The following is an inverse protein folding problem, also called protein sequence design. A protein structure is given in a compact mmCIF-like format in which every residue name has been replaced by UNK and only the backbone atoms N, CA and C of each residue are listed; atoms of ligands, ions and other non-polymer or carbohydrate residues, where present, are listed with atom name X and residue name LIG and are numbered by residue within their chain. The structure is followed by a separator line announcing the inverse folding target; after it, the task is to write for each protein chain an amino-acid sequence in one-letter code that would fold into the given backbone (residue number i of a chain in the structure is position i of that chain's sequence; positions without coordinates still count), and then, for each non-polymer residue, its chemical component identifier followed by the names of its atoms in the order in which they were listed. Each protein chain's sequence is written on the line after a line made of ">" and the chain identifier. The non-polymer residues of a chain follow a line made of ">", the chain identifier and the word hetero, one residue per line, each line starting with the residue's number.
data_IF_709781288875
#
_entry.id   IF_709781288875
#
_cell.length_a   1.000
_cell.length_b   1.000
_cell.length_c   1.000
_cell.angle_alpha   90.00
_cell.angle_beta   90.00
_cell.angle_gamma   90.00
#
_symmetry.space_group_name_H-M   'P 1'
#
loop_
_entity.id
_entity.type
_entity.pdbx_description
1 polymer ?
#
# COMPACT_ATOMS: atom_id res chain seq x y z
N UNK A 1 49.12 -35.34 41.58
CA UNK A 1 50.29 -35.75 41.48
C UNK A 1 50.44 -36.24 40.40
N UNK A 2 51.48 -35.58 38.79
CA UNK A 2 52.39 -36.48 37.90
C UNK A 2 51.11 -36.10 36.79
N UNK A 3 51.33 -35.03 35.75
CA UNK A 3 52.15 -35.13 34.85
C UNK A 3 52.35 -35.90 33.78
N UNK A 4 51.93 -35.11 32.38
CA UNK A 4 52.69 -35.46 30.88
C UNK A 4 52.08 -36.65 29.81
N UNK A 5 51.63 -36.32 28.89
CA UNK A 5 51.71 -35.02 28.40
C UNK A 5 51.43 -35.28 26.50
N UNK A 6 51.41 -34.37 25.63
CA UNK A 6 51.41 -33.64 24.40
C UNK A 6 50.94 -34.90 23.01
N UNK A 7 50.17 -34.09 21.98
CA UNK A 7 50.06 -33.46 20.92
C UNK A 7 49.04 -33.09 20.61
N UNK A 8 49.62 -31.66 20.05
CA UNK A 8 48.89 -30.84 19.21
C UNK A 8 50.02 -31.04 17.89
N UNK A 9 49.77 -31.24 16.55
CA UNK A 9 48.85 -30.09 15.90
C UNK A 9 48.38 -30.85 14.92
N UNK A 10 47.53 -30.53 13.79
CA UNK A 10 47.69 -29.15 12.40
C UNK A 10 46.16 -29.35 12.04
N UNK A 11 46.15 -28.04 11.29
CA UNK A 11 45.56 -27.54 10.16
C UNK A 11 44.98 -28.27 9.32
N UNK A 12 43.38 -28.24 8.83
CA UNK A 12 43.07 -28.29 7.96
C UNK A 12 41.98 -27.88 7.74
N UNK A 13 42.34 -26.20 7.10
CA UNK A 13 41.20 -25.06 6.23
C UNK A 13 40.72 -25.91 5.22
N UNK A 14 39.88 -26.57 4.86
CA UNK A 14 38.99 -26.16 3.92
C UNK A 14 38.63 -24.75 3.74
N UNK A 15 38.80 -24.11 3.31
CA UNK A 15 38.57 -22.87 2.58
C UNK A 15 36.86 -23.99 1.41
N UNK A 16 36.15 -22.99 2.23
CA UNK A 16 34.79 -23.59 1.23
C UNK A 16 34.50 -21.97 1.21
N UNK A 17 34.78 -21.04 -0.16
CA UNK A 17 34.75 -19.95 -0.39
C UNK A 17 33.45 -20.09 -0.72
N UNK A 18 32.38 -19.95 -0.13
CA UNK A 18 30.99 -19.84 -0.61
C UNK A 18 31.06 -18.27 -1.07
N UNK A 19 31.31 -17.98 -2.91
CA UNK A 19 31.10 -16.76 -2.96
C UNK A 19 29.94 -16.68 -2.79
N UNK A 20 30.01 -14.88 -2.84
CA UNK A 20 28.21 -14.31 -2.94
C UNK A 20 27.60 -14.37 -3.76
N UNK A 21 26.48 -15.09 -3.56
CA UNK A 21 25.26 -15.19 -4.59
C UNK A 21 24.85 -14.17 -4.57
N UNK A 22 25.38 -12.92 -5.41
CA UNK A 22 25.60 -11.68 -6.21
C UNK A 22 23.54 -12.59 -6.87
N UNK A 23 23.04 -11.95 -6.38
CA UNK A 23 21.87 -12.49 -7.39
C UNK A 23 21.98 -10.64 -8.55
N UNK A 24 22.02 -11.19 -9.81
CA UNK A 24 21.72 -10.94 -11.29
C UNK A 24 20.39 -11.69 -11.11
N UNK A 25 19.75 -10.93 -10.53
CA UNK A 25 17.91 -10.88 -11.23
C UNK A 25 18.48 -9.99 -12.16
N UNK A 26 18.69 -10.26 -13.76
CA UNK A 26 18.77 -9.08 -14.63
C UNK A 26 17.13 -8.78 -14.86
N UNK A 27 16.87 -7.89 -14.24
CA UNK A 27 15.66 -7.09 -14.96
C UNK A 27 16.29 -6.02 -16.11
N UNK A 28 16.13 -6.06 -16.97
CA UNK A 28 16.61 -5.30 -18.07
C UNK A 28 15.52 -4.31 -18.31
N UNK A 29 16.13 -3.21 -18.15
CA UNK A 29 15.70 -2.16 -18.32
C UNK A 29 15.09 -2.30 -19.69
N UNK A 30 13.62 -2.49 -19.73
CA UNK A 30 12.77 -1.95 -20.43
C UNK A 30 12.02 -0.81 -20.68
N UNK A 31 12.23 0.34 -21.33
CA UNK A 31 11.61 1.68 -21.33
C UNK A 31 10.13 1.77 -21.31
N UNK A 32 9.48 2.09 -20.53
CA UNK A 32 8.04 2.57 -20.76
C UNK A 32 7.75 2.57 -22.11
N UNK A 33 6.76 1.20 -22.83
CA UNK A 33 6.27 1.17 -23.79
C UNK A 33 4.73 0.29 -23.39
N UNK A 34 3.53 0.90 -22.84
CA UNK A 34 2.60 0.65 -22.56
C UNK A 34 1.84 0.38 -23.50
N UNK A 35 0.94 -0.57 -24.21
CA UNK A 35 0.11 -1.04 -24.96
C UNK A 35 -1.32 -0.86 -24.69
N UNK A 36 -2.46 0.01 -24.40
CA UNK A 36 -3.85 -0.25 -24.06
C UNK A 36 -4.35 0.84 -25.26
N UNK A 37 -4.47 0.34 -26.14
CA UNK A 37 -5.91 0.87 -26.86
C UNK A 37 -6.25 -0.54 -27.50
N UNK A 38 -7.66 -1.17 -26.80
CA UNK A 38 -8.55 -2.32 -27.08
C UNK A 38 -9.01 -2.04 -28.09
N UNK A 39 -8.46 -2.68 -29.53
CA UNK A 39 -9.32 -2.20 -30.77
C UNK A 39 -10.24 -3.75 -30.71
N UNK A 40 -11.35 -3.35 -31.24
CA UNK A 40 -12.63 -4.16 -30.92
C UNK A 40 -13.09 -3.92 -32.46
N UNK A 41 -12.33 -5.19 -33.12
CA UNK A 41 -12.77 -5.65 -34.88
C UNK A 41 -14.62 -5.10 -34.98
N UNK A 42 -14.97 -4.43 -36.12
CA UNK A 42 -15.97 -4.55 -37.09
C UNK A 42 -15.25 -3.99 -38.29
N UNK A 43 -15.47 -5.26 -39.65
CA UNK A 43 -14.86 -5.05 -40.45
C UNK A 43 -15.25 -4.48 -41.68
N UNK A 44 -14.91 -3.07 -41.98
CA UNK A 44 -15.01 -1.72 -42.31
C UNK A 44 -15.63 -0.39 -41.96
N UNK A 45 -14.14 -0.02 -41.64
CA UNK A 45 -13.83 1.28 -41.20
C UNK A 45 -12.61 1.32 -41.75
N UNK A 46 -12.52 2.08 -43.24
CA UNK A 46 -11.14 2.46 -43.67
C UNK A 46 -11.30 4.15 -43.46
N UNK A 47 -10.19 4.37 -43.00
CA UNK A 47 -10.48 6.08 -42.36
C UNK A 47 -10.39 6.20 -40.75
N UNK A 48 -9.32 5.73 -39.84
CA UNK A 48 -9.09 6.43 -38.35
C UNK A 48 -8.61 8.09 -38.38
N UNK A 49 -9.24 8.51 -38.47
CA UNK A 49 -9.10 10.39 -38.76
C UNK A 49 -8.39 10.54 -36.92
N UNK A 50 -7.17 10.68 -36.49
CA UNK A 50 -6.41 11.28 -35.46
C UNK A 50 -6.87 12.65 -35.28
N UNK A 51 -8.06 13.08 -34.67
CA UNK A 51 -8.04 14.24 -34.03
C UNK A 51 -7.35 14.22 -32.70
N UNK A 52 -6.04 15.42 -32.90
CA UNK A 52 -5.44 15.96 -32.10
C UNK A 52 -5.59 16.67 -30.73
N UNK A 53 -6.21 15.94 -29.86
CA UNK A 53 -7.01 16.72 -28.72
C UNK A 53 -5.60 17.69 -27.67
N UNK A 54 -5.78 18.88 -28.39
CA UNK A 54 -4.33 19.98 -27.65
C UNK A 54 -5.24 19.54 -26.44
N UNK A 55 -3.89 18.87 -25.43
CA UNK A 55 -3.45 18.85 -23.99
C UNK A 55 -3.43 20.29 -23.52
N UNK A 56 -4.34 21.19 -22.75
CA UNK A 56 -3.99 21.77 -21.72
C UNK A 56 -3.21 20.86 -20.64
N UNK A 57 -2.40 21.58 -20.15
CA UNK A 57 -1.82 21.54 -18.65
C UNK A 57 -2.09 22.66 -18.12
N UNK A 58 -3.21 21.78 -16.72
CA UNK A 58 -3.30 22.52 -15.57
C UNK A 58 -2.19 23.52 -14.96
N UNK A 59 -2.84 24.58 -15.06
CA UNK A 59 -1.84 25.51 -14.47
C UNK A 59 -1.76 25.21 -12.59
N UNK A 60 -0.80 24.83 -11.94
CA UNK A 60 -0.87 24.66 -10.79
C UNK A 60 -0.45 25.58 -9.87
N UNK A 61 -0.91 26.54 -10.02
CA UNK A 61 -0.90 28.16 -9.02
C UNK A 61 -2.26 27.80 -8.12
N UNK A 62 -1.85 26.81 -7.07
CA UNK A 62 -2.94 26.42 -5.58
C UNK A 62 -2.38 27.61 -4.35
N UNK A 63 -2.04 28.78 -4.68
CA UNK A 63 -1.95 29.44 -3.24
C UNK A 63 -3.38 28.84 -2.46
N UNK A 64 -2.25 28.26 -1.31
CA UNK A 64 -3.15 27.52 0.22
C UNK A 64 -3.62 29.03 0.84
N UNK A 65 -4.91 29.21 0.21
CA UNK A 65 -5.34 29.52 1.52
C UNK A 65 -6.85 29.55 1.20
N UNK A 66 -7.77 28.13 1.19
CA UNK A 66 -9.53 28.25 2.09
C UNK A 66 -9.38 27.58 2.64
N UNK A 67 -9.94 27.40 3.92
CA UNK A 67 -10.60 26.50 4.87
C UNK A 67 -12.43 25.80 4.04
N UNK A 68 -11.71 25.61 2.95
CA UNK A 68 -13.20 24.85 2.36
C UNK A 68 -13.38 23.43 2.87
N UNK A 69 -14.03 23.02 3.96
CA UNK A 69 -13.92 21.63 3.93
C UNK A 69 -14.66 20.99 2.75
N UNK A 70 -13.74 20.55 1.78
CA UNK A 70 -13.98 19.63 0.73
C UNK A 70 -14.39 18.26 1.00
N UNK A 71 -15.47 17.67 1.39
CA UNK A 71 -16.35 16.60 1.29
C UNK A 71 -14.91 15.44 0.55
N UNK A 72 -13.90 15.51 0.47
CA UNK A 72 -12.91 14.50 -0.90
C UNK A 72 -13.51 12.89 -0.99
N UNK A 73 -14.70 12.80 -0.16
CA UNK A 73 -15.63 11.47 -0.31
C UNK A 73 -14.45 10.70 0.15
N UNK A 74 -13.63 10.37 1.24
CA UNK A 74 -12.57 10.09 1.47
C UNK A 74 -13.18 9.36 3.13
N UNK A 75 -14.20 9.46 3.48
CA UNK A 75 -15.22 9.25 4.78
C UNK A 75 -16.39 9.36 4.39
N UNK A 76 -16.99 8.01 5.08
CA UNK A 76 -18.69 8.15 4.81
C UNK A 76 -19.40 8.27 6.19
N UNK A 77 -17.98 8.23 7.35
CA UNK A 77 -18.86 7.68 8.70
C UNK A 77 -17.94 8.91 9.80
N UNK A 78 -18.87 9.73 10.01
CA UNK A 78 -18.22 10.60 11.58
C UNK A 78 -17.86 10.11 12.69
N UNK A 79 -18.30 8.84 12.81
CA UNK A 79 -17.93 7.84 14.19
C UNK A 79 -16.24 7.21 13.52
N UNK A 80 -16.47 6.71 12.08
CA UNK A 80 -15.06 6.32 12.03
C UNK A 80 -13.97 7.26 11.83
N UNK A 81 -14.23 8.17 11.61
CA UNK A 81 -13.62 9.68 11.58
C UNK A 81 -13.18 10.00 12.92
N UNK A 82 -13.72 9.86 13.93
CA UNK A 82 -13.57 10.26 15.03
C UNK A 82 -12.58 8.98 15.75
N UNK A 83 -12.98 7.89 15.57
CA UNK A 83 -11.92 6.82 15.72
C UNK A 83 -10.56 6.99 15.10
N UNK A 84 -10.16 7.18 13.94
CA UNK A 84 -9.69 7.39 13.69
C UNK A 84 -8.49 8.54 14.29
N UNK A 85 -8.75 9.94 14.46
CA UNK A 85 -8.13 11.11 14.79
C UNK A 85 -8.16 10.38 16.06
N UNK A 86 -8.69 10.17 17.22
CA UNK A 86 -8.13 9.66 18.47
C UNK A 86 -6.89 8.16 18.72
N UNK A 87 -7.12 7.56 17.75
CA UNK A 87 -6.40 6.31 17.92
C UNK A 87 -5.17 6.45 16.85
N UNK A 88 -4.98 7.53 16.17
CA UNK A 88 -3.88 7.48 14.77
C UNK A 88 -2.46 8.03 15.75
N UNK A 89 -1.98 7.28 16.41
CA UNK A 89 -1.03 8.17 17.03
C UNK A 89 0.20 6.85 17.07
N UNK A 90 1.68 7.74 17.50
CA UNK A 90 2.44 6.67 17.65
C UNK A 90 2.84 6.15 16.51
N UNK A 91 3.83 4.35 16.63
CA UNK A 91 3.80 3.57 15.64
C UNK A 91 2.49 3.50 14.90
N UNK A 92 2.64 3.71 13.69
CA UNK A 92 1.24 2.80 12.73
C UNK A 92 0.91 1.83 12.91
N UNK A 93 1.77 0.47 13.05
CA UNK A 93 1.54 -0.54 13.07
C UNK A 93 0.75 -0.93 14.26
N UNK A 94 0.69 -0.07 15.68
CA UNK A 94 0.17 -0.03 16.62
C UNK A 94 -1.27 0.44 15.98
N UNK A 95 -0.99 1.36 15.88
CA UNK A 95 -2.54 2.51 15.89
C UNK A 95 -3.15 1.58 14.77
N UNK A 96 -2.94 0.48 13.94
CA UNK A 96 -3.87 -0.29 12.86
C UNK A 96 -4.35 -1.16 14.17
N UNK A 97 -4.22 -1.51 15.07
CA UNK A 97 -4.90 -2.58 15.85
C UNK A 97 -5.64 -2.05 16.45
N UNK A 98 -4.99 -0.56 17.51
CA UNK A 98 -6.09 -0.05 17.99
C UNK A 98 -7.66 0.15 17.53
N UNK A 99 -7.28 1.20 16.38
CA UNK A 99 -7.90 1.49 15.60
C UNK A 99 -9.39 0.37 14.85
N UNK A 100 -8.59 -1.04 14.78
CA UNK A 100 -9.82 -2.08 14.35
C UNK A 100 -10.30 -2.87 15.40
N UNK A 101 -9.72 -2.69 16.94
CA UNK A 101 -10.66 -3.15 18.30
C UNK A 101 -11.32 -2.03 18.37
N UNK A 102 -11.16 -0.81 18.22
CA UNK A 102 -11.96 0.22 18.98
C UNK A 102 -13.45 0.46 18.28
N UNK A 103 -12.93 0.47 16.49
CA UNK A 103 -14.19 0.06 15.28
C UNK A 103 -15.21 -0.71 16.14
N UNK A 104 -14.32 -2.23 15.63
CA UNK A 104 -15.01 -3.43 16.36
C UNK A 104 -16.03 -3.12 17.45
N UNK A 105 -15.73 -2.75 18.95
CA UNK A 105 -16.02 -2.69 20.43
C UNK A 105 -16.98 -1.51 20.08
N UNK A 106 -16.92 -0.76 19.25
CA UNK A 106 -17.84 0.37 19.03
C UNK A 106 -19.15 0.42 18.26
N UNK A 107 -18.79 -0.21 17.22
CA UNK A 107 -19.52 0.05 16.05
C UNK A 107 -20.53 -1.40 15.72
N UNK A 108 -19.34 -2.26 16.09
CA UNK A 108 -19.70 -4.31 15.66
C UNK A 108 -19.61 -4.18 14.30
N UNK A 109 -19.49 -5.26 14.20
CA UNK A 109 -19.28 -5.66 13.02
C UNK A 109 -17.55 -5.99 13.00
N UNK A 110 -16.79 -6.44 11.99
CA UNK A 110 -15.47 -6.67 11.02
C UNK A 110 -14.77 -5.88 10.24
N UNK A 111 -13.70 -5.26 11.28
CA UNK A 111 -12.62 -3.92 10.44
C UNK A 111 -11.90 -4.25 9.93
N UNK A 112 -11.52 -3.88 8.64
CA UNK A 112 -9.69 -4.10 7.95
C UNK A 112 -9.26 -2.28 7.97
N UNK A 113 -8.38 -2.68 8.50
CA UNK A 113 -7.54 -1.29 8.63
C UNK A 113 -6.21 -1.43 7.70
N UNK A 114 -6.09 -0.46 6.92
CA UNK A 114 -4.77 -0.85 6.19
C UNK A 114 -3.80 0.82 6.84
N UNK A 115 -2.95 1.01 6.97
CA UNK A 115 -2.10 1.60 7.23
C UNK A 115 -0.57 1.84 7.31
N UNK A 116 0.18 3.09 6.25
CA UNK A 116 1.50 2.70 5.68
C UNK A 116 1.54 4.74 5.75
N UNK A 117 3.17 4.35 6.51
CA UNK A 117 3.64 5.94 5.77
C UNK A 117 4.20 6.34 4.45
N UNK A 118 3.48 6.94 4.29
CA UNK A 118 2.84 7.45 2.57
C UNK A 118 1.92 7.18 2.06
N UNK A 119 1.66 6.82 0.25
CA UNK A 119 0.66 6.92 -0.36
C UNK A 119 0.23 5.48 -0.43
N UNK A 120 -0.46 4.67 -0.29
CA UNK A 120 -1.00 3.98 -1.24
C UNK A 120 -2.64 3.73 -2.02
N UNK A 121 -3.07 2.71 -3.04
CA UNK A 121 -4.22 2.81 -3.45
C UNK A 121 -4.19 1.31 -3.14
N UNK A 122 -5.84 1.39 -2.62
CA UNK A 122 -6.16 0.05 -2.59
C UNK A 122 -7.84 0.50 -2.61
N UNK A 123 -8.46 -0.89 -3.07
CA UNK A 123 -9.60 -0.99 -3.89
C UNK A 123 -10.68 -1.67 -3.24
N UNK A 124 -11.57 -1.86 -2.60
CA UNK A 124 -12.55 -2.95 -1.70
C UNK A 124 -14.27 -2.34 -2.15
N UNK A 125 -14.42 -3.76 -2.05
CA UNK A 125 -16.71 -3.08 -1.93
C UNK A 125 -16.62 -3.04 -0.38
N UNK A 126 -17.52 -1.76 -0.05
CA UNK A 126 -17.28 -2.11 1.84
C UNK A 126 -18.94 -0.59 1.64
N UNK A 127 -19.59 -0.86 2.39
CA UNK A 127 -20.64 0.31 2.36
C UNK A 127 -19.94 1.39 3.31
N UNK A 128 -19.10 0.69 4.56
CA UNK A 128 -18.77 1.75 5.51
C UNK A 128 -17.44 2.01 5.55
N UNK A 129 -16.59 3.01 5.32
CA UNK A 129 -14.93 3.12 5.60
C UNK A 129 -14.85 4.90 5.81
N UNK A 130 -13.48 4.94 5.87
CA UNK A 130 -12.64 6.09 6.26
C UNK A 130 -11.41 6.45 6.10
N UNK A 131 -10.78 7.30 4.98
CA UNK A 131 -9.57 7.56 4.88
C UNK A 131 -9.17 8.43 5.60
N UNK A 132 -8.22 8.56 7.06
CA UNK A 132 -7.95 9.58 7.52
C UNK A 132 -5.98 9.59 7.02
N UNK A 133 -5.59 10.64 6.92
CA UNK A 133 -4.46 11.00 7.58
C UNK A 133 -3.60 12.31 8.31
N UNK A 134 -2.46 11.76 8.48
CA UNK A 134 -1.79 12.81 9.30
C UNK A 134 -0.61 12.82 8.86
N UNK A 135 0.78 13.77 9.61
CA UNK A 135 2.15 13.64 8.82
C UNK A 135 2.64 12.33 8.95
N UNK A 136 2.09 11.44 9.50
CA UNK A 136 3.45 10.33 9.86
C UNK A 136 2.99 9.06 9.17
N UNK A 137 1.66 9.34 9.32
CA UNK A 137 0.83 8.06 8.24
C UNK A 137 -0.71 8.22 7.98
N UNK A 138 -1.04 7.53 6.73
CA UNK A 138 -2.40 7.70 6.19
C UNK A 138 -2.90 5.92 6.42
N UNK A 139 -3.94 6.18 7.06
CA UNK A 139 -5.14 5.07 7.38
C UNK A 139 -6.42 4.58 6.62
N UNK A 140 -6.30 3.76 6.12
CA UNK A 140 -7.98 3.42 5.31
C UNK A 140 -8.33 2.46 6.09
N UNK A 141 -9.52 2.82 6.93
CA UNK A 141 -10.43 1.58 7.54
C UNK A 141 -11.72 1.60 6.82
N UNK A 142 -12.51 -0.08 6.54
CA UNK A 142 -13.37 -0.22 5.81
C UNK A 142 -14.04 -1.34 6.86
N UNK A 143 -15.42 -1.38 6.67
CA UNK A 143 -15.96 -2.64 7.50
C UNK A 143 -15.98 -3.65 5.99
N UNK A 144 -15.52 -4.97 6.14
CA UNK A 144 -15.32 -6.58 6.10
C UNK A 144 -16.62 -6.89 5.82
N UNK A 145 -17.36 -6.68 4.74
CA UNK A 145 -18.58 -7.60 4.43
C UNK A 145 -18.34 -8.69 4.52
N UNK A 146 -17.95 -9.78 5.10
CA UNK A 146 -17.67 -11.56 4.60
C UNK A 146 -19.19 -11.60 4.01
N UNK A 147 -18.95 -11.83 2.96
CA UNK A 147 -19.73 -12.25 1.76
C UNK A 147 -20.10 -13.83 2.53
N UNK A 148 -20.72 -14.51 3.45
CA UNK A 148 -20.70 -16.03 4.39
C UNK A 148 -21.41 -16.36 2.89
N UNK A 149 -20.93 -17.26 2.39
CA UNK A 149 -21.33 -18.38 1.20
C UNK A 149 -22.30 -18.79 2.39
N UNK A 150 -23.89 -18.88 2.37
CA UNK A 150 -24.78 -19.28 3.02
C UNK A 150 -24.66 -21.36 2.22
N UNK A 151 -24.08 -21.89 2.95
CA UNK A 151 -24.27 -23.50 2.52
C UNK A 151 -24.66 -24.37 3.51
#
# INVERSE_FOLDING_TARGET
>A
MALMGVALPIALFLFVSIHAIIFPCNCGRQLLQRPLTQCSFTSNASECELYPRKLIKRDVNHIRTELEVFDDGRCNSDKLLRIMKENLYGDYRDAKMRIMKYAEDSIGGHFGVICAPGEFSYVTKTRLFCLYSTADATCFIFLTEHELPIY
#
